data_IF_966541728147
#
_entry.id   IF_966541728147
#
_cell.length_a   1.000
_cell.length_b   1.000
_cell.length_c   1.000
_cell.angle_alpha   90.00
_cell.angle_beta   90.00
_cell.angle_gamma   90.00
#
_symmetry.space_group_name_H-M   'P 1'
#
loop_
_entity.id
_entity.type
_entity.pdbx_description
1 polymer ?
#
# COMPACT_ATOMS: atom_id res chain seq x y z
N UNK A 1 -29.88 17.93 4.62
CA UNK A 1 -29.11 17.00 3.69
C UNK A 1 -28.25 18.33 2.69
N UNK A 2 -27.00 17.87 3.07
CA UNK A 2 -25.57 18.97 2.46
C UNK A 2 -26.04 18.19 1.21
N UNK A 3 -26.56 19.13 -0.22
CA UNK A 3 -26.11 18.81 -1.42
C UNK A 3 -24.58 19.57 -1.86
N UNK A 4 -23.88 18.12 -1.89
CA UNK A 4 -22.19 18.74 -2.20
C UNK A 4 -22.31 19.05 -3.28
N UNK A 5 -22.26 20.47 -4.07
CA UNK A 5 -21.98 20.49 -5.84
C UNK A 5 -20.38 19.63 -5.83
N UNK A 6 -20.74 18.92 -6.33
CA UNK A 6 -19.20 18.08 -7.11
C UNK A 6 -18.81 18.99 -8.17
N UNK A 7 -18.33 19.80 -8.08
CA UNK A 7 -17.91 20.44 -9.48
C UNK A 7 -16.69 20.47 -9.87
N UNK A 8 -16.91 19.20 -11.12
CA UNK A 8 -15.32 19.04 -11.28
C UNK A 8 -14.70 19.87 -12.33
N UNK A 9 -13.46 20.17 -11.26
CA UNK A 9 -12.49 21.22 -11.60
C UNK A 9 -11.26 20.41 -12.32
N UNK A 10 -10.37 20.73 -13.61
CA UNK A 10 -9.18 20.31 -13.78
C UNK A 10 -8.20 20.54 -12.90
N UNK A 11 -8.11 21.79 -12.72
CA UNK A 11 -7.12 22.11 -11.52
C UNK A 11 -7.27 21.48 -10.01
N UNK A 12 -8.10 20.79 -9.87
CA UNK A 12 -7.89 20.49 -8.49
C UNK A 12 -8.09 19.12 -8.40
N UNK A 13 -8.19 18.25 -9.99
CA UNK A 13 -7.78 16.80 -10.42
C UNK A 13 -6.38 16.31 -10.58
N UNK A 14 -6.53 15.00 -10.00
CA UNK A 14 -4.95 14.61 -9.76
C UNK A 14 -5.26 13.21 -9.99
N UNK A 15 -4.17 12.83 -10.76
CA UNK A 15 -3.80 11.17 -10.74
C UNK A 15 -2.60 10.48 -10.37
N UNK A 16 -2.42 10.10 -9.35
CA UNK A 16 -1.60 10.02 -8.81
C UNK A 16 -1.15 8.54 -9.04
N UNK A 17 -0.16 7.87 -9.31
CA UNK A 17 0.42 6.55 -9.33
C UNK A 17 1.55 6.18 -8.40
N UNK A 18 1.79 5.15 -7.46
CA UNK A 18 2.47 4.52 -6.83
C UNK A 18 3.23 3.21 -7.18
N UNK A 19 4.41 4.02 -7.42
CA UNK A 19 5.21 2.23 -7.94
C UNK A 19 5.70 1.50 -6.40
N UNK A 20 5.29 0.77 -6.12
CA UNK A 20 5.30 -0.31 -4.79
C UNK A 20 6.66 -0.46 -4.84
N UNK A 21 7.98 -0.06 -4.13
CA UNK A 21 9.25 -1.00 -3.92
C UNK A 21 9.24 -2.16 -2.65
N UNK A 22 8.74 -1.69 -1.78
CA UNK A 22 8.52 -2.82 -0.48
C UNK A 22 7.20 -2.71 0.07
N UNK A 23 6.91 -4.27 0.37
CA UNK A 23 5.83 -4.47 1.20
C UNK A 23 6.00 -4.99 2.52
N UNK A 24 6.02 -4.87 3.38
CA UNK A 24 5.97 -5.57 4.37
C UNK A 24 4.30 -6.52 5.05
N UNK A 25 4.01 -7.67 5.52
CA UNK A 25 3.24 -8.20 5.75
C UNK A 25 3.29 -8.85 7.35
N UNK A 26 2.84 -8.13 8.27
CA UNK A 26 2.42 -9.20 9.46
C UNK A 26 0.73 -9.60 10.36
N UNK A 27 1.33 -11.20 10.70
CA UNK A 27 0.19 -11.58 11.08
C UNK A 27 0.70 -11.51 12.68
N UNK A 28 -0.77 -10.98 13.08
CA UNK A 28 -1.19 -11.22 14.65
C UNK A 28 -1.73 -12.54 14.91
N UNK A 29 -1.79 -13.61 14.52
CA UNK A 29 -2.33 -14.98 15.00
C UNK A 29 -2.02 -15.40 15.82
N UNK A 30 -1.75 -16.85 16.38
CA UNK A 30 -1.64 -16.97 17.60
C UNK A 30 0.09 -17.53 17.31
N UNK A 31 0.65 -17.55 15.93
CA UNK A 31 2.09 -17.36 15.86
C UNK A 31 2.08 -16.34 15.25
N UNK A 32 2.89 -15.39 15.44
CA UNK A 32 3.38 -13.93 15.01
C UNK A 32 4.64 -14.27 13.64
N UNK A 33 3.72 -13.50 12.52
CA UNK A 33 5.34 -13.77 11.60
C UNK A 33 5.27 -12.53 10.94
N UNK A 34 5.95 -12.20 9.99
CA UNK A 34 6.39 -10.92 9.38
C UNK A 34 7.17 -11.75 8.20
N UNK A 35 6.99 -10.95 6.95
CA UNK A 35 7.35 -11.31 5.83
C UNK A 35 7.53 -9.79 4.93
N UNK A 36 8.61 -9.43 4.10
CA UNK A 36 9.22 -8.34 3.57
C UNK A 36 9.32 -8.95 2.22
N UNK A 37 8.67 -7.98 1.20
CA UNK A 37 9.17 -8.20 -0.34
C UNK A 37 9.53 -7.20 -1.06
N UNK A 38 10.81 -7.51 -1.70
CA UNK A 38 11.09 -5.84 -2.55
C UNK A 38 11.18 -6.11 -4.15
N UNK A 39 11.06 -4.97 -4.57
CA UNK A 39 11.34 -4.37 -6.29
C UNK A 39 12.30 -5.32 -6.98
N UNK A 40 13.25 -4.81 -6.03
CA UNK A 40 14.55 -5.40 -6.65
C UNK A 40 15.07 -6.96 -6.48
N UNK A 41 14.89 -7.66 -5.86
CA UNK A 41 14.89 -8.83 -5.67
C UNK A 41 13.77 -9.65 -6.07
N UNK A 42 12.85 -9.18 -7.08
CA UNK A 42 11.70 -10.14 -7.60
C UNK A 42 10.53 -10.19 -7.32
N UNK A 43 10.24 -9.37 -5.66
CA UNK A 43 9.24 -9.55 -4.61
C UNK A 43 9.73 -11.38 -4.35
N UNK A 44 10.73 -11.85 -4.24
CA UNK A 44 11.48 -12.19 -3.30
C UNK A 44 10.79 -12.02 -1.90
N UNK A 45 10.38 -13.35 -1.39
CA UNK A 45 9.66 -12.98 0.05
C UNK A 45 10.72 -13.44 0.99
N UNK A 46 11.26 -12.44 1.87
CA UNK A 46 11.62 -12.97 3.29
C UNK A 46 11.51 -12.90 4.45
N UNK A 47 11.61 -14.25 5.51
CA UNK A 47 10.84 -14.16 6.51
C UNK A 47 11.86 -13.26 7.69
N UNK A 48 11.00 -12.18 8.28
CA UNK A 48 11.35 -11.63 9.46
C UNK A 48 11.17 -12.32 11.03
N UNK A 49 11.94 -12.19 11.70
CA UNK A 49 11.70 -12.15 13.03
C UNK A 49 10.23 -11.57 13.51
N UNK A 50 9.74 -11.85 14.33
CA UNK A 50 8.27 -10.94 14.31
C UNK A 50 8.82 -9.72 14.90
#
# INVERSE_FOLDING_TARGET
PFAYALTPSRSQFVVCSCAVQKLEFLSLKEQHFRAAFQADDRWAGTWLSP
#
